data_IF_222271559716
#
_entry.id   IF_222271559716
#
_cell.length_a   1.000
_cell.length_b   1.000
_cell.length_c   1.000
_cell.angle_alpha   90.00
_cell.angle_beta   90.00
_cell.angle_gamma   90.00
#
_symmetry.space_group_name_H-M   'P 1'
#
loop_
_entity.id
_entity.type
_entity.pdbx_description
1 polymer ?
#
# COMPACT_ATOMS: atom_id res chain seq x y z
N UNK A 1 15.09 -0.68 -53.33
CA UNK A 1 16.36 -1.00 -52.00
C UNK A 1 17.03 -0.11 -51.11
N UNK A 2 16.30 0.44 -49.77
CA UNK A 2 17.65 1.13 -49.10
C UNK A 2 17.19 0.60 -47.66
N UNK A 3 18.07 -0.31 -47.88
CA UNK A 3 18.05 -1.14 -46.33
C UNK A 3 18.85 -0.07 -45.39
N UNK A 4 18.27 1.19 -45.16
CA UNK A 4 18.82 1.93 -43.97
C UNK A 4 19.24 0.98 -42.48
N UNK A 5 20.15 0.32 -41.93
CA UNK A 5 20.51 -0.48 -41.21
C UNK A 5 19.41 0.44 -39.83
N UNK A 6 18.54 -0.39 -38.63
CA UNK A 6 17.84 0.11 -38.14
C UNK A 6 19.51 0.23 -36.61
N UNK A 7 20.48 -0.61 -36.98
CA UNK A 7 21.79 0.28 -36.15
C UNK A 7 22.44 1.08 -36.41
N UNK A 8 22.17 1.83 -37.07
CA UNK A 8 22.72 3.45 -37.29
C UNK A 8 21.80 4.26 -36.50
N UNK A 9 20.60 4.24 -36.96
CA UNK A 9 19.66 5.34 -35.76
C UNK A 9 19.31 5.01 -34.64
N UNK A 10 19.62 3.99 -33.75
CA UNK A 10 19.30 3.56 -32.57
C UNK A 10 20.56 4.68 -31.39
N UNK A 11 21.40 4.83 -32.29
CA UNK A 11 23.02 5.74 -31.54
C UNK A 11 22.62 6.70 -31.79
N UNK A 12 22.03 7.17 -32.62
CA UNK A 12 21.71 8.81 -32.72
C UNK A 12 20.12 9.21 -32.48
N UNK A 13 19.49 8.96 -31.51
CA UNK A 13 18.04 8.97 -30.84
C UNK A 13 18.34 10.65 -29.42
N UNK A 14 17.73 11.19 -29.76
CA UNK A 14 17.70 12.40 -28.91
C UNK A 14 16.63 11.85 -27.77
N UNK A 15 17.00 11.73 -26.38
CA UNK A 15 15.98 11.14 -25.44
C UNK A 15 16.53 11.71 -24.25
N UNK A 16 15.45 12.34 -23.51
CA UNK A 16 15.92 12.82 -21.92
C UNK A 16 16.51 11.55 -21.33
N UNK A 17 17.66 11.76 -20.62
CA UNK A 17 18.70 10.73 -19.79
C UNK A 17 17.31 11.13 -18.03
N UNK A 18 17.24 10.12 -17.67
CA UNK A 18 16.15 10.29 -16.50
C UNK A 18 17.29 10.59 -15.86
N UNK A 19 16.95 10.86 -14.63
CA UNK A 19 17.41 11.44 -12.88
C UNK A 19 18.16 9.87 -13.03
N UNK A 20 19.16 9.28 -12.32
CA UNK A 20 19.43 8.49 -11.55
C UNK A 20 18.82 8.15 -10.34
N UNK A 21 18.32 6.98 -10.05
CA UNK A 21 17.91 6.56 -8.57
C UNK A 21 18.19 7.34 -7.83
N UNK A 22 17.66 8.21 -6.51
CA UNK A 22 18.18 8.39 -5.70
C UNK A 22 18.52 7.40 -4.51
N UNK A 23 18.31 6.51 -4.96
CA UNK A 23 18.40 5.11 -3.89
C UNK A 23 18.95 3.92 -4.37
N UNK A 24 20.61 3.90 -4.14
CA UNK A 24 21.41 2.59 -4.49
C UNK A 24 20.93 1.36 -3.58
N UNK A 25 19.79 0.99 -4.39
CA UNK A 25 19.44 -0.67 -3.84
C UNK A 25 20.34 -1.58 -3.50
N UNK A 26 21.37 -1.62 -3.99
CA UNK A 26 22.45 -2.24 -3.98
C UNK A 26 23.28 -1.91 -2.08
N UNK A 27 23.63 -0.77 -2.17
CA UNK A 27 24.33 -0.11 -1.23
C UNK A 27 23.33 -0.38 -0.16
N UNK A 28 21.91 -0.22 -0.03
CA UNK A 28 20.91 0.02 1.19
C UNK A 28 20.44 -1.90 1.64
N UNK A 29 21.22 -3.13 0.78
CA UNK A 29 21.01 -4.27 0.83
C UNK A 29 22.14 -5.00 1.15
N UNK A 30 23.25 -4.43 1.30
CA UNK A 30 24.41 -4.93 1.21
C UNK A 30 25.39 -5.02 2.74
N UNK A 31 24.95 -4.33 3.58
CA UNK A 31 25.44 -4.65 5.14
C UNK A 31 24.18 -5.30 6.28
N UNK A 32 23.03 -5.64 5.92
CA UNK A 32 21.98 -6.06 6.18
C UNK A 32 21.80 -6.91 7.33
N UNK A 33 21.99 -7.13 8.76
CA UNK A 33 21.73 -8.00 9.37
C UNK A 33 20.87 -8.34 9.79
N UNK A 34 19.92 -9.44 9.46
CA UNK A 34 19.17 -10.53 9.40
C UNK A 34 19.32 -11.35 10.58
N UNK A 35 19.76 -11.71 11.26
CA UNK A 35 20.24 -13.03 12.74
C UNK A 35 18.82 -12.53 13.72
N UNK A 36 18.69 -11.22 13.83
CA UNK A 36 17.18 -10.66 14.82
C UNK A 36 16.40 -11.39 14.70
N UNK A 37 15.81 -11.55 13.10
CA UNK A 37 14.61 -11.66 12.72
C UNK A 37 14.01 -12.61 13.30
N UNK A 38 14.66 -13.84 13.67
CA UNK A 38 13.95 -15.26 14.67
C UNK A 38 13.68 -14.71 15.98
N UNK A 39 14.55 -14.20 16.16
CA UNK A 39 14.77 -13.35 17.98
C UNK A 39 13.37 -12.08 17.72
N UNK A 40 12.88 -11.51 16.97
CA UNK A 40 11.71 -10.96 17.22
C UNK A 40 10.45 -11.60 17.20
N UNK A 41 10.25 -12.23 16.17
CA UNK A 41 9.53 -13.53 15.62
C UNK A 41 8.80 -14.50 16.82
N UNK A 42 9.77 -14.93 17.70
CA UNK A 42 10.18 -15.63 19.10
C UNK A 42 9.14 -14.54 20.28
N UNK A 43 9.60 -13.26 20.37
CA UNK A 43 9.44 -12.38 20.80
C UNK A 43 7.86 -12.25 20.76
N UNK A 44 7.57 -12.10 18.95
CA UNK A 44 6.31 -11.37 19.03
C UNK A 44 5.02 -12.72 19.14
N UNK A 45 5.74 -14.02 18.64
CA UNK A 45 4.68 -14.81 19.42
C UNK A 45 4.40 -15.20 20.71
N UNK A 46 5.32 -15.13 21.79
CA UNK A 46 5.43 -15.17 23.15
C UNK A 46 4.53 -13.52 23.80
N UNK A 47 4.48 -12.77 22.93
CA UNK A 47 3.48 -11.38 23.33
C UNK A 47 1.98 -11.75 22.90
N UNK A 48 1.54 -12.19 21.63
CA UNK A 48 0.41 -12.44 21.26
C UNK A 48 -0.61 -13.42 21.98
N UNK A 49 0.00 -14.29 22.64
CA UNK A 49 -1.60 -15.05 23.52
C UNK A 49 -1.60 -13.55 24.75
N UNK A 50 -0.93 -13.23 25.45
CA UNK A 50 -1.09 -11.78 26.13
C UNK A 50 -1.73 -11.06 25.58
N UNK A 51 -1.57 -10.46 24.77
CA UNK A 51 -2.25 -9.23 23.68
C UNK A 51 -3.81 -9.69 23.04
N UNK A 52 -4.40 -11.88 23.10
CA UNK A 52 -5.22 -11.83 22.64
C UNK A 52 -6.00 -11.89 24.16
N UNK A 53 -5.35 -12.40 24.79
CA UNK A 53 -6.19 -12.01 26.35
C UNK A 53 -6.74 -11.11 26.64
N UNK A 54 -6.07 -9.76 26.48
CA UNK A 54 -6.17 -8.74 27.06
C UNK A 54 -7.30 -8.10 25.79
N UNK A 55 -7.43 -8.39 24.33
CA UNK A 55 -8.45 -8.36 23.73
C UNK A 55 -9.88 -9.23 24.07
N UNK A 56 -10.10 -10.53 24.57
CA UNK A 56 -11.24 -11.21 24.99
C UNK A 56 -11.57 -10.59 26.30
N UNK A 57 -10.50 -10.50 27.45
CA UNK A 57 -10.92 -9.93 28.59
C UNK A 57 -11.46 -8.51 28.59
N UNK A 58 -11.27 -7.42 27.77
CA UNK A 58 -12.18 -6.49 27.31
C UNK A 58 -13.78 -6.54 27.55
N UNK A 59 -13.95 -5.88 28.81
CA UNK A 59 -15.30 -6.01 29.20
C UNK A 59 -16.31 -4.75 28.13
N UNK A 60 -16.96 -5.74 27.59
CA UNK A 60 -18.29 -5.61 26.85
C UNK A 60 -17.44 -5.15 25.32
N UNK A 61 -18.81 -5.37 24.37
CA UNK A 61 -17.99 -5.26 22.80
C UNK A 61 -17.79 -3.90 22.53
N UNK A 62 -18.26 -2.82 22.62
CA UNK A 62 -17.55 -1.76 22.60
C UNK A 62 -16.19 -1.55 22.92
N UNK A 63 -15.59 -1.44 24.19
CA UNK A 63 -14.28 -2.19 24.13
C UNK A 63 -13.78 -2.79 23.32
N UNK A 64 -13.94 -4.02 22.86
CA UNK A 64 -12.69 -4.53 21.38
C UNK A 64 -13.13 -4.24 20.74
N UNK A 65 -14.05 -3.16 20.08
CA UNK A 65 -14.12 -2.38 18.90
C UNK A 65 -13.02 -1.67 18.93
N UNK A 66 -12.89 -0.51 20.15
CA UNK A 66 -12.07 0.66 19.86
C UNK A 66 -11.03 -0.30 20.59
N UNK A 67 -10.67 -1.66 21.31
CA UNK A 67 -9.40 -2.06 20.51
C UNK A 67 -8.92 -2.57 19.25
N UNK A 68 -10.10 -3.00 18.81
CA UNK A 68 -9.49 -3.31 17.24
C UNK A 68 -9.08 -2.02 16.51
N UNK A 69 -9.60 -0.89 16.48
CA UNK A 69 -9.02 0.48 16.37
C UNK A 69 -7.28 0.44 16.42
N UNK A 70 -7.09 0.28 17.91
CA UNK A 70 -5.83 0.38 18.66
C UNK A 70 -4.91 -0.95 17.82
N UNK A 71 -5.05 -2.31 17.52
CA UNK A 71 -4.78 -3.28 16.67
C UNK A 71 -4.50 -3.01 15.14
N UNK A 72 -5.41 -1.69 14.49
CA UNK A 72 -4.97 -1.82 13.09
C UNK A 72 -4.12 -0.45 13.50
N UNK A 73 -4.66 0.35 14.13
CA UNK A 73 -3.58 1.40 13.69
C UNK A 73 -1.96 1.39 14.46
N UNK A 74 -1.88 0.19 14.94
CA UNK A 74 -0.39 -0.14 15.50
C UNK A 74 0.20 -1.33 14.54
N UNK A 75 -0.72 -1.23 13.53
CA UNK A 75 -0.26 -2.61 12.35
C UNK A 75 0.02 -3.96 13.29
N UNK A 76 -0.95 -4.47 13.66
CA UNK A 76 -1.11 -5.54 14.88
C UNK A 76 -2.65 -6.31 14.44
N UNK A 77 -3.16 -5.58 13.64
CA UNK A 77 -4.55 -6.35 13.39
C UNK A 77 -4.50 -7.54 12.64
N UNK A 78 -3.32 -7.95 11.67
CA UNK A 78 -3.32 -9.35 11.11
C UNK A 78 -3.04 -10.49 11.97
N UNK A 79 -2.61 -10.40 12.87
CA UNK A 79 -1.98 -11.27 13.82
C UNK A 79 -3.35 -12.15 14.90
N UNK A 80 -4.63 -11.18 14.71
CA UNK A 80 -5.87 -11.22 15.18
C UNK A 80 -6.99 -11.31 14.66
N UNK A 81 -7.10 -11.29 13.33
CA UNK A 81 -8.25 -11.29 12.26
C UNK A 81 -9.20 -11.98 13.21
N UNK A 82 -9.07 -13.43 13.06
CA UNK A 82 -10.81 -14.31 13.83
C UNK A 82 -10.81 -13.98 14.84
N UNK A 83 -10.31 -13.26 15.96
CA UNK A 83 -10.94 -12.40 17.13
C UNK A 83 -11.75 -10.86 16.61
N UNK A 84 -11.12 -10.68 15.70
CA UNK A 84 -11.65 -9.15 14.95
C UNK A 84 -13.22 -9.28 14.13
N UNK A 85 -12.87 -10.43 13.36
CA UNK A 85 -13.83 -10.99 12.40
C UNK A 85 -15.19 -11.03 13.29
N UNK A 86 -15.03 -12.15 14.22
CA UNK A 86 -16.10 -12.37 15.26
C UNK A 86 -16.67 -11.75 16.17
N UNK A 87 -15.69 -10.73 16.59
CA UNK A 87 -16.07 -9.59 17.70
C UNK A 87 -17.06 -8.66 16.91
N UNK A 88 -16.88 -8.06 15.23
CA UNK A 88 -17.45 -7.05 14.12
C UNK A 88 -19.00 -8.04 13.83
N UNK A 89 -18.66 -9.41 13.77
CA UNK A 89 -20.17 -10.07 13.95
C UNK A 89 -20.90 -9.70 14.97
N UNK A 90 -20.38 -9.76 15.92
CA UNK A 90 -21.44 -9.90 17.31
C UNK A 90 -21.60 -8.91 17.41
N UNK A 91 -20.90 -7.50 17.35
CA UNK A 91 -21.40 -6.02 17.76
C UNK A 91 -21.51 -5.44 16.62
N UNK A 92 -22.04 -5.63 15.29
CA UNK A 92 -23.09 -5.28 14.58
C UNK A 92 -24.14 -5.60 15.01
N UNK A 93 -24.66 -7.05 15.18
CA UNK A 93 -26.02 -7.22 16.04
C UNK A 93 -26.94 -6.22 16.73
N UNK A 94 -25.79 -5.58 17.81
CA UNK A 94 -25.89 -4.63 18.67
C UNK A 94 -25.58 -3.51 18.63
N UNK A 95 -25.28 -3.05 17.10
CA UNK A 95 -25.19 -1.68 17.37
C UNK A 95 -25.77 -1.00 18.06
N UNK A 96 -27.47 -0.85 17.76
CA UNK A 96 -28.16 0.07 17.96
C UNK A 96 -27.77 0.41 19.72
N UNK A 97 -28.09 -0.79 20.58
CA UNK A 97 -27.73 -1.01 21.84
C UNK A 97 -26.42 -0.39 22.18
N UNK A 98 -25.26 -0.53 21.47
CA UNK A 98 -24.01 -0.21 21.46
C UNK A 98 -23.98 1.59 21.54
N UNK A 99 -24.66 2.01 20.61
CA UNK A 99 -25.28 3.44 20.23
C UNK A 99 -25.82 4.15 20.65
N UNK A 100 -26.57 3.29 21.50
CA UNK A 100 -27.84 4.47 21.83
C UNK A 100 -27.25 4.98 24.03
N UNK A 101 -27.18 6.36 23.53
CA UNK A 101 -26.59 7.04 24.53
C UNK A 101 -25.01 7.19 24.58
N UNK A 102 -24.43 6.92 23.87
CA UNK A 102 -23.39 7.32 23.27
C UNK A 102 -22.73 8.09 22.91
N UNK A 103 -22.51 9.57 23.71
CA UNK A 103 -22.48 11.09 23.42
C UNK A 103 -20.83 11.32 23.35
N UNK A 104 -19.65 10.48 23.17
CA UNK A 104 -18.44 10.37 23.24
C UNK A 104 -17.93 10.61 21.71
N UNK A 105 -17.53 11.54 20.88
CA UNK A 105 -17.01 11.79 20.01
C UNK A 105 -15.90 10.75 19.56
N UNK A 106 -15.34 10.89 19.91
CA UNK A 106 -13.98 10.13 19.74
C UNK A 106 -14.71 8.36 19.50
N UNK A 107 -14.89 7.53 20.51
CA UNK A 107 -15.62 6.66 20.52
C UNK A 107 -17.07 6.29 19.59
N UNK A 108 -17.84 7.28 19.43
CA UNK A 108 -18.96 6.98 17.96
C UNK A 108 -18.21 7.24 17.06
N UNK A 109 -17.24 7.58 16.22
CA UNK A 109 -16.35 7.74 15.47
C UNK A 109 -15.33 6.75 14.85
N UNK A 110 -14.74 6.16 16.33
CA UNK A 110 -13.47 5.02 15.98
C UNK A 110 -14.50 3.98 15.86
N UNK A 111 -15.77 3.77 16.52
CA UNK A 111 -16.80 2.77 16.13
C UNK A 111 -16.77 2.68 15.09
N UNK A 112 -17.37 3.71 14.22
CA UNK A 112 -17.96 4.09 12.58
C UNK A 112 -16.82 3.83 11.64
N UNK A 113 -15.58 4.39 12.10
CA UNK A 113 -14.11 3.95 11.07
C UNK A 113 -14.16 2.40 11.30
N UNK A 114 -14.18 1.56 12.09
CA UNK A 114 -13.44 0.33 12.52
C UNK A 114 -14.99 -0.31 11.82
N UNK A 115 -16.24 -0.64 11.71
CA UNK A 115 -17.38 -1.25 10.82
C UNK A 115 -16.65 -0.97 9.55
N UNK A 116 -16.69 0.19 9.08
CA UNK A 116 -16.43 0.50 7.57
C UNK A 116 -15.57 -0.24 6.97
N UNK A 117 -14.47 0.19 7.62
CA UNK A 117 -12.83 -0.27 7.25
C UNK A 117 -13.18 -1.61 6.61
N UNK A 118 -13.63 -2.68 7.70
CA UNK A 118 -14.19 -4.23 7.53
C UNK A 118 -15.80 -4.57 6.75
N UNK A 119 -15.90 -3.21 6.39
CA UNK A 119 -17.15 -3.53 5.04
C UNK A 119 -18.55 -3.42 5.29
N UNK A 120 -18.78 -3.24 6.99
CA UNK A 120 -19.88 -3.43 7.40
C UNK A 120 -20.56 -2.23 7.28
N UNK A 121 -21.95 -2.01 6.95
CA UNK A 121 -22.73 -0.56 6.39
C UNK A 121 -23.45 0.02 7.42
N UNK A 122 -22.87 0.65 8.47
CA UNK A 122 -23.53 1.23 9.74
C UNK A 122 -23.52 2.73 8.91
N UNK A 123 -25.01 3.17 9.46
CA UNK A 123 -25.51 4.36 8.81
C UNK A 123 -24.29 5.91 9.80
N UNK A 124 -24.42 6.78 8.43
CA UNK A 124 -24.51 7.92 9.04
C UNK A 124 -24.47 8.72 9.84
N UNK A 125 -26.01 8.57 9.94
CA UNK A 125 -26.74 9.37 10.92
C UNK A 125 -26.40 9.31 12.67
N UNK A 126 -25.61 8.11 12.89
CA UNK A 126 -25.04 8.29 14.41
C UNK A 126 -24.42 9.93 14.59
N UNK A 127 -24.13 10.14 13.31
CA UNK A 127 -23.18 11.64 13.78
C UNK A 127 -24.32 12.80 13.86
N UNK A 128 -25.22 12.52 13.49
CA UNK A 128 -26.66 13.59 14.21
C UNK A 128 -26.65 14.06 15.44
N UNK A 129 -26.28 13.11 16.55
CA UNK A 129 -26.20 13.45 17.99
C UNK A 129 -25.42 14.43 18.10
N UNK A 130 -24.56 15.50 17.45
CA UNK A 130 -23.29 15.92 17.68
C UNK A 130 -23.63 17.03 17.04
N UNK A 131 -24.56 17.39 16.17
CA UNK A 131 -25.36 18.27 15.56
C UNK A 131 -26.29 19.64 16.06
N UNK A 132 -26.23 20.66 16.41
CA UNK A 132 -26.76 21.35 17.10
C UNK A 132 -28.01 22.07 16.70
N UNK A 133 -28.87 23.16 16.79
CA UNK A 133 -30.12 23.36 16.12
C UNK A 133 -30.24 23.53 14.77
N UNK A 134 -29.29 24.06 14.19
CA UNK A 134 -29.12 24.12 12.34
C UNK A 134 -28.69 23.49 11.87
N UNK A 135 -28.47 22.26 12.17
CA UNK A 135 -27.85 21.29 11.33
C UNK A 135 -26.28 21.46 11.38
N UNK A 136 -25.51 22.12 11.95
CA UNK A 136 -23.82 22.14 12.32
C UNK A 136 -23.62 21.47 13.22
N UNK A 137 -22.23 20.99 13.29
CA UNK A 137 -21.31 20.14 14.37
C UNK A 137 -20.95 21.20 15.10
N UNK A 138 -21.42 20.74 16.77
CA UNK A 138 -21.40 21.75 17.75
C UNK A 138 -20.01 22.18 18.19
N UNK A 139 -20.03 23.76 18.54
CA UNK A 139 -18.74 24.54 18.36
C UNK A 139 -17.96 23.71 20.09
N UNK A 140 -18.75 22.76 20.49
CA UNK A 140 -18.10 22.39 22.06
C UNK A 140 -17.17 21.13 21.59
N UNK A 141 -17.52 20.91 20.78
CA UNK A 141 -16.47 19.15 20.46
C UNK A 141 -15.25 19.62 20.03
N UNK A 142 -14.84 20.95 19.85
CA UNK A 142 -13.18 21.67 19.70
C UNK A 142 -12.52 21.40 20.83
N UNK A 143 -13.10 20.88 22.06
CA UNK A 143 -12.36 20.83 23.47
C UNK A 143 -11.84 19.49 23.00
N UNK A 144 -12.03 18.45 22.46
CA UNK A 144 -11.74 17.23 22.37
C UNK A 144 -11.05 17.18 20.66
N UNK A 145 -9.47 17.07 20.87
CA UNK A 145 -8.93 17.29 19.98
C UNK A 145 -8.50 15.66 19.54
N UNK A 146 -8.85 14.65 20.02
CA UNK A 146 -8.84 13.12 19.61
C UNK A 146 -9.86 12.60 18.63
N UNK A 147 -11.22 13.31 19.23
CA UNK A 147 -13.01 12.86 19.09
C UNK A 147 -12.86 14.00 17.50
N UNK A 148 -12.44 15.44 17.28
CA UNK A 148 -12.11 16.15 16.18
C UNK A 148 -11.45 14.50 14.99
N UNK A 149 -10.08 14.41 15.44
CA UNK A 149 -9.01 13.89 15.17
C UNK A 149 -10.19 12.61 14.32
N UNK A 150 -10.86 11.65 15.24
CA UNK A 150 -11.49 10.39 14.99
C UNK A 150 -12.49 10.78 13.66
N UNK A 151 -13.17 11.83 14.11
CA UNK A 151 -14.42 12.08 13.25
C UNK A 151 -13.63 12.71 11.71
N UNK A 152 -12.44 13.29 11.46
CA UNK A 152 -11.70 13.02 10.83
C UNK A 152 -11.73 12.35 9.83
N UNK A 153 -11.17 11.18 10.06
CA UNK A 153 -10.44 9.66 10.01
C UNK A 153 -11.91 9.17 9.13
N UNK A 154 -12.99 8.84 10.31
CA UNK A 154 -14.20 8.45 10.01
C UNK A 154 -15.04 9.09 8.89
N UNK A 155 -15.04 10.31 8.79
CA UNK A 155 -16.01 11.11 7.26
C UNK A 155 -15.06 10.59 5.89
N UNK A 156 -13.41 10.10 6.26
CA UNK A 156 -13.03 9.77 4.78
C UNK A 156 -13.69 8.36 4.24
N UNK A 157 -14.15 7.49 5.52
CA UNK A 157 -15.02 6.56 4.77
C UNK A 157 -16.63 6.29 4.59
N UNK A 158 -16.77 7.79 3.81
CA UNK A 158 -18.44 7.81 3.40
C UNK A 158 -18.56 7.65 2.14
N UNK A 159 -19.89 6.93 1.64
CA UNK A 159 -19.95 6.92 0.62
C UNK A 159 -20.81 8.21 -0.16
N UNK A 160 -21.29 8.06 -1.37
CA UNK A 160 -22.44 9.11 -2.24
C UNK A 160 -23.22 9.34 -1.38
N UNK A 161 -23.68 8.61 -0.21
CA UNK A 161 -25.34 8.71 0.16
C UNK A 161 -25.32 9.28 1.87
N UNK A 162 -23.87 9.22 2.29
CA UNK A 162 -23.39 10.00 3.44
C UNK A 162 -23.69 11.40 3.92
N UNK A 163 -24.54 12.24 3.28
CA UNK A 163 -24.20 13.40 3.34
C UNK A 163 -23.62 14.22 4.60
N UNK A 164 -24.15 13.52 5.80
CA UNK A 164 -23.36 14.14 7.21
C UNK A 164 -22.06 13.90 7.02
N UNK A 165 -21.94 12.99 6.59
CA UNK A 165 -19.95 13.42 6.45
C UNK A 165 -19.32 14.47 5.65
N UNK A 166 -19.98 14.79 4.51
CA UNK A 166 -19.18 15.97 4.10
C UNK A 166 -18.98 17.09 4.68
N UNK A 167 -19.92 17.40 5.87
CA UNK A 167 -20.45 18.55 6.75
C UNK A 167 -19.40 18.53 7.96
N UNK A 168 -18.80 16.94 8.29
CA UNK A 168 -18.06 16.56 8.97
C UNK A 168 -17.09 16.49 8.54
N UNK A 169 -16.59 17.00 7.76
CA UNK A 169 -15.09 17.02 7.05
C UNK A 169 -14.73 18.14 6.57
N UNK A 170 -16.06 19.35 6.41
CA UNK A 170 -15.78 20.87 6.88
C UNK A 170 -15.57 21.20 7.98
N UNK A 171 -15.99 20.46 9.08
CA UNK A 171 -16.31 21.13 10.68
C UNK A 171 -14.62 20.48 10.72
N UNK A 172 -14.34 19.55 11.06
CA UNK A 172 -12.85 18.68 11.43
C UNK A 172 -12.15 19.71 10.63
N UNK A 173 -11.88 19.52 9.55
CA UNK A 173 -10.62 20.26 8.67
C UNK A 173 -10.81 21.82 9.32
N UNK A 174 -11.00 22.73 9.27
CA UNK A 174 -11.51 23.76 9.67
C UNK A 174 -11.03 23.95 11.30
N UNK A 175 -11.15 22.70 12.30
CA UNK A 175 -10.69 22.89 13.55
C UNK A 175 -9.45 22.11 14.02
N UNK A 176 -8.77 21.19 12.74
CA UNK A 176 -7.74 20.35 12.88
C UNK A 176 -6.52 21.34 12.57
N UNK A 177 -6.38 22.61 11.43
CA UNK A 177 -5.74 23.17 10.96
C UNK A 177 -4.98 24.19 12.37
N UNK A 178 -6.27 24.94 13.08
CA UNK A 178 -5.57 25.12 14.19
C UNK A 178 -5.05 24.46 15.21
N UNK A 179 -5.96 23.07 15.84
CA UNK A 179 -5.35 22.31 16.39
C UNK A 179 -4.05 21.80 16.18
N UNK A 180 -3.53 21.61 15.24
CA UNK A 180 -1.97 20.97 14.32
C UNK A 180 -0.98 21.52 15.29
N UNK A 181 -1.09 23.66 15.33
CA UNK A 181 -0.54 24.36 15.99
C UNK A 181 -0.83 24.54 17.71
N UNK A 182 -1.54 24.11 17.73
CA UNK A 182 -1.83 24.09 19.97
C UNK A 182 -1.91 23.32 20.45
N UNK A 183 -2.12 22.06 20.06
CA UNK A 183 -2.32 20.63 21.12
C UNK A 183 -0.23 20.06 21.34
N UNK A 184 -0.41 19.40 22.45
CA UNK A 184 0.88 18.87 22.58
C UNK A 184 1.83 18.67 21.40
N UNK A 185 2.98 18.35 21.41
CA UNK A 185 4.06 18.10 20.37
C UNK A 185 3.81 16.88 19.32
N UNK A 186 3.16 15.63 20.07
CA UNK A 186 2.96 14.38 19.40
C UNK A 186 1.51 14.31 18.87
N UNK A 187 0.62 14.74 19.29
CA UNK A 187 -0.89 14.81 19.01
C UNK A 187 -0.55 16.08 17.61
N UNK A 188 0.08 17.05 17.08
CA UNK A 188 -0.37 18.13 16.44
C UNK A 188 0.89 17.40 15.40
N UNK A 189 1.78 16.72 15.49
CA UNK A 189 2.36 15.75 14.56
C UNK A 189 1.27 15.15 13.92
N UNK A 190 0.56 13.98 14.42
CA UNK A 190 -0.73 13.00 14.27
C UNK A 190 -1.26 13.88 13.53
N UNK A 191 -2.07 15.28 14.17
CA UNK A 191 -2.97 15.76 12.82
C UNK A 191 -2.32 16.17 12.03
N UNK A 192 -1.03 16.54 11.79
CA UNK A 192 -0.71 17.23 10.67
C UNK A 192 -0.04 16.20 9.36
N UNK A 193 -0.08 15.25 9.90
CA UNK A 193 0.38 13.82 9.01
C UNK A 193 -0.98 13.48 8.32
N UNK A 194 -2.12 12.78 9.03
CA UNK A 194 -3.72 12.65 8.87
C UNK A 194 -4.49 13.66 8.14
N UNK A 195 -4.20 15.37 7.89
CA UNK A 195 -3.95 15.98 7.30
C UNK A 195 -3.62 16.12 5.73
N UNK A 196 -2.39 15.86 5.82
CA UNK A 196 -1.67 15.50 4.01
C UNK A 196 -2.44 14.13 3.92
N UNK A 197 -2.45 12.98 4.28
CA UNK A 197 -2.82 11.86 3.83
C UNK A 197 -4.04 10.96 4.74
N UNK A 198 -5.15 10.93 5.04
CA UNK A 198 -5.90 10.09 5.77
C UNK A 198 -5.44 8.65 6.57
N UNK A 199 -5.71 7.81 7.55
CA UNK A 199 -5.74 6.99 7.85
C UNK A 199 -6.09 6.37 6.75
N UNK A 200 -7.47 5.82 6.20
CA UNK A 200 -7.90 4.63 5.20
C UNK A 200 -7.21 5.30 3.84
N UNK A 201 -6.64 6.19 3.76
CA UNK A 201 -5.73 6.34 2.02
C UNK A 201 -4.77 6.14 2.17
N UNK A 202 -4.00 5.41 3.07
CA UNK A 202 -2.63 5.89 3.36
C UNK A 202 -2.13 4.32 3.62
N UNK A 203 -0.99 3.57 3.58
CA UNK A 203 -0.11 2.34 3.88
C UNK A 203 0.06 2.20 5.31
N UNK A 204 -0.64 1.03 5.54
CA UNK A 204 -0.97 0.79 7.17
C UNK A 204 0.16 0.99 7.66
N UNK A 205 1.53 0.17 7.06
CA UNK A 205 2.99 0.52 7.72
C UNK A 205 3.21 1.97 8.05
N UNK A 206 3.07 2.79 7.29
CA UNK A 206 3.26 4.35 7.37
C UNK A 206 2.66 4.48 8.57
N UNK A 207 1.10 3.95 8.54
CA UNK A 207 0.48 4.51 9.84
C UNK A 207 1.01 4.10 11.22
N UNK A 208 1.19 3.07 11.27
CA UNK A 208 1.74 2.48 12.29
C UNK A 208 3.21 3.14 12.69
N UNK A 209 3.93 3.48 11.66
CA UNK A 209 5.23 3.93 12.31
C UNK A 209 4.69 5.44 12.92
N UNK A 210 4.29 6.23 12.30
CA UNK A 210 3.34 7.38 13.03
C UNK A 210 2.58 7.54 14.06
N UNK A 211 1.97 6.66 14.67
CA UNK A 211 0.80 6.12 15.46
C UNK A 211 1.87 5.59 16.52
N UNK A 212 2.97 4.40 16.68
CA UNK A 212 3.01 4.10 17.32
C UNK A 212 4.55 5.07 18.31
N UNK A 213 4.68 5.94 17.55
CA UNK A 213 5.64 7.76 18.46
C UNK A 213 4.63 8.57 18.52
N UNK A 214 3.22 8.42 18.39
CA UNK A 214 2.18 8.79 18.80
C UNK A 214 2.02 8.11 20.47
N UNK A 215 1.44 7.33 20.21
CA UNK A 215 1.40 6.29 21.27
C UNK A 215 2.13 5.99 22.62
N UNK A 216 3.42 6.03 21.99
CA UNK A 216 4.91 5.81 23.18
C UNK A 216 4.87 7.11 24.10
N UNK A 217 4.19 8.30 23.58
CA UNK A 217 4.27 9.41 24.51
C UNK A 217 2.73 9.63 25.10
N UNK A 218 1.94 8.70 24.82
CA UNK A 218 0.63 8.98 25.53
C UNK A 218 0.80 8.67 27.47
N UNK A 219 0.01 8.84 28.12
CA UNK A 219 0.12 8.81 29.61
C UNK A 219 -0.88 7.56 29.91
N UNK A 220 -1.34 7.00 28.99
CA UNK A 220 -2.59 6.20 29.08
C UNK A 220 -2.23 4.81 28.31
N UNK A 221 -0.78 5.01 27.26
CA UNK A 221 -0.79 3.96 26.89
C UNK A 221 0.06 2.82 27.21
N UNK A 222 -0.86 1.22 26.99
CA UNK A 222 -0.31 -0.14 27.08
C UNK A 222 0.99 -0.44 26.76
N UNK A 223 1.89 -0.58 27.54
CA UNK A 223 3.72 -1.25 27.26
C UNK A 223 3.43 -2.47 26.54
N UNK A 224 2.30 -3.42 26.79
CA UNK A 224 2.26 -4.39 26.06
C UNK A 224 1.49 -4.36 24.90
N UNK A 225 0.87 -3.63 24.32
CA UNK A 225 0.86 -3.18 23.11
C UNK A 225 1.61 -2.27 22.24
N UNK A 226 2.33 -1.37 22.99
CA UNK A 226 3.77 -0.31 22.38
C UNK A 226 4.63 -1.30 22.57
N UNK A 227 5.15 -2.30 23.19
CA UNK A 227 6.22 -3.72 22.91
C UNK A 227 5.83 -4.24 21.49
N UNK A 228 4.93 -5.09 22.02
CA UNK A 228 4.68 -5.29 20.48
C UNK A 228 4.24 -4.70 19.29
N UNK A 229 4.32 -3.49 19.23
CA UNK A 229 3.94 -2.48 17.92
C UNK A 229 5.09 -2.61 17.19
N UNK A 230 6.17 -1.54 18.28
CA UNK A 230 7.85 -1.71 18.06
C UNK A 230 8.24 -2.99 17.43
N UNK A 231 8.14 -4.43 17.92
CA UNK A 231 8.69 -5.77 17.92
C UNK A 231 8.26 -6.18 16.48
N UNK A 232 6.89 -5.56 15.96
CA UNK A 232 6.50 -5.84 14.84
C UNK A 232 6.87 -5.61 14.27
N UNK A 233 6.44 -3.81 13.98
CA UNK A 233 7.19 -2.91 12.62
C UNK A 233 8.57 -3.34 12.61
N UNK A 234 9.37 -3.80 13.63
CA UNK A 234 11.18 -4.01 13.74
C UNK A 234 11.08 -5.68 12.61
N UNK A 235 10.65 -6.32 13.07
CA UNK A 235 10.00 -7.72 12.05
C UNK A 235 9.51 -7.57 10.66
N UNK A 236 8.29 -6.59 10.80
CA UNK A 236 7.93 -6.26 9.23
C UNK A 236 8.94 -5.20 8.22
N UNK A 237 10.32 -4.57 8.89
CA UNK A 237 11.19 -3.52 8.40
C UNK A 237 12.04 -5.01 7.81
N UNK A 238 12.27 -5.67 8.59
CA UNK A 238 13.28 -6.64 7.98
C UNK A 238 13.24 -7.48 7.29
N UNK A 239 11.71 -7.91 7.36
CA UNK A 239 11.05 -8.64 5.82
C UNK A 239 10.59 -8.14 4.68
N UNK A 240 10.92 -6.59 4.64
CA UNK A 240 10.33 -6.02 3.49
C UNK A 240 12.09 -5.53 2.76
N UNK A 241 13.27 -5.76 3.75
CA UNK A 241 14.32 -5.32 3.33
C UNK A 241 14.93 -6.76 2.70
N UNK A 242 14.34 -7.73 3.52
CA UNK A 242 15.16 -9.14 3.05
C UNK A 242 14.20 -9.56 1.43
N UNK A 243 12.69 -8.91 1.07
CA UNK A 243 12.62 -9.21 -0.08
C UNK A 243 13.15 -8.31 -1.25
N UNK A 244 13.67 -6.60 -0.62
CA UNK A 244 14.62 -6.10 -1.69
C UNK A 244 15.81 -6.51 -1.78
N UNK A 245 16.39 -7.24 -1.17
CA UNK A 245 17.77 -7.77 -1.69
C UNK A 245 17.51 -8.64 -2.41
N UNK A 246 16.48 -9.54 -1.95
CA UNK A 246 15.85 -10.47 -3.38
C UNK A 246 15.57 -9.68 -4.61
N UNK A 247 14.77 -8.48 -4.48
CA UNK A 247 14.64 -8.02 -5.75
C UNK A 247 15.79 -7.53 -6.36
N UNK A 248 16.66 -6.68 -5.95
CA UNK A 248 17.77 -6.56 -6.05
C UNK A 248 19.44 -7.35 -7.34
N UNK A 249 19.33 -8.47 -6.32
CA UNK A 249 19.85 -9.82 -6.89
C UNK A 249 19.65 -9.66 -8.42
N UNK A 250 17.70 -10.03 -8.34
CA UNK A 250 17.05 -10.44 -9.81
C UNK A 250 17.31 -9.48 -10.80
N UNK A 251 17.20 -7.99 -10.20
CA UNK A 251 17.10 -6.90 -10.91
C UNK A 251 18.82 -6.82 -11.36
N UNK A 252 19.81 -6.86 -10.68
CA UNK A 252 21.28 -6.78 -11.37
C UNK A 252 21.32 -7.91 -12.16
N UNK A 253 20.57 -9.25 -12.27
CA UNK A 253 20.71 -10.30 -13.32
C UNK A 253 19.96 -9.87 -14.56
N UNK A 254 19.14 -8.73 -14.74
CA UNK A 254 18.45 -8.79 -15.75
C UNK A 254 19.53 -7.66 -16.58
N UNK A 255 20.95 -7.10 -15.62
CA UNK A 255 21.81 -6.36 -16.62
C UNK A 255 21.72 -4.89 -17.93
N UNK A 256 20.50 -4.57 -17.28
CA UNK A 256 20.05 -3.34 -18.27
C UNK A 256 20.87 -2.23 -18.37
N UNK A 257 22.11 -2.32 -17.51
CA UNK A 257 23.05 -1.31 -17.76
C UNK A 257 24.01 -1.67 -19.38
N UNK A 258 24.15 -2.91 -19.91
CA UNK A 258 24.40 -3.30 -20.54
C UNK A 258 24.01 -3.86 -22.18
N UNK A 259 22.57 -3.73 -21.46
CA UNK A 259 21.66 -4.11 -22.78
C UNK A 259 21.18 -3.24 -23.42
N UNK A 260 20.34 -2.06 -22.71
CA UNK A 260 19.59 -0.95 -23.14
C UNK A 260 20.61 0.40 -22.93
N UNK A 261 20.31 1.24 -24.24
CA UNK A 261 20.46 2.96 -24.32
C UNK A 261 19.85 3.22 -22.74
N UNK A 262 20.05 4.04 -22.19
CA UNK A 262 20.21 4.57 -20.42
C UNK A 262 18.99 6.09 -20.49
N UNK A 263 18.07 5.07 -21.32
CA UNK A 263 16.88 6.08 -21.06
C UNK A 263 15.42 5.69 -20.20
N UNK A 264 16.10 4.82 -19.13
CA UNK A 264 14.54 4.20 -18.76
C UNK A 264 15.60 4.29 -16.80
N UNK A 265 14.60 4.36 -16.67
CA UNK A 265 14.26 5.00 -14.99
C UNK A 265 14.68 4.03 -14.12
N UNK A 266 15.48 3.40 -12.89
CA UNK A 266 15.99 3.21 -12.03
C UNK A 266 15.13 3.71 -11.23
N UNK A 267 13.78 2.87 -10.86
CA UNK A 267 13.34 2.85 -9.66
C UNK A 267 12.27 1.59 -9.04
N UNK A 268 13.30 0.98 -8.31
CA UNK A 268 13.26 -0.55 -8.08
C UNK A 268 12.76 -0.39 -6.33
N UNK A 269 13.21 0.60 -6.29
CA UNK A 269 12.96 0.91 -4.29
C UNK A 269 11.74 1.06 -4.35
N UNK A 270 11.73 2.48 -5.64
CA UNK A 270 10.53 2.83 -5.07
C UNK A 270 8.99 1.97 -5.62
N UNK A 271 9.34 1.15 -6.20
CA UNK A 271 8.49 0.42 -6.78
C UNK A 271 7.87 -1.12 -5.76
N UNK A 272 8.87 -1.34 -5.27
CA UNK A 272 8.73 -2.39 -4.12
C UNK A 272 8.10 -1.36 -2.44
N UNK A 273 8.34 -0.29 -2.59
CA UNK A 273 7.79 0.29 -1.60
C UNK A 273 6.14 0.63 -2.12
N UNK A 274 6.19 0.46 -3.04
CA UNK A 274 4.68 0.62 -3.45
C UNK A 274 3.73 -0.75 -2.75
N UNK A 275 4.55 -1.94 -2.97
CA UNK A 275 3.88 -2.76 -2.90
C UNK A 275 3.51 -2.95 -0.96
N UNK A 276 3.81 -2.37 -0.28
CA UNK A 276 3.64 -2.53 1.32
C UNK A 276 2.65 -1.88 1.62
N UNK A 277 1.53 -1.77 0.25
CA UNK A 277 0.24 -1.57 1.28
C UNK A 277 -0.37 -2.94 1.84
N UNK A 278 0.14 -4.11 0.53
CA UNK A 278 -0.05 -5.52 1.23
C UNK A 278 1.18 -5.75 2.28
N UNK A 279 0.60 -5.23 3.54
CA UNK A 279 1.58 -5.25 5.24
C UNK A 279 2.37 -6.41 5.68
N UNK A 280 1.37 -7.80 5.28
CA UNK A 280 1.63 -8.92 5.89
C UNK A 280 2.97 -9.69 5.74
N UNK A 281 3.08 -10.56 6.40
CA UNK A 281 4.56 -11.34 5.97
C UNK A 281 4.05 -12.33 5.18
N UNK A 282 2.96 -13.12 5.06
CA UNK A 282 2.44 -14.03 4.15
C UNK A 282 2.25 -13.32 3.46
N UNK A 283 2.39 -12.27 2.74
CA UNK A 283 1.96 -12.03 1.19
C UNK A 283 3.71 -11.69 0.36
N UNK A 284 4.09 -11.57 1.18
CA UNK A 284 5.53 -11.52 0.88
C UNK A 284 6.17 -11.91 -0.49
N UNK A 285 5.25 -12.93 -1.27
CA UNK A 285 5.63 -13.59 -2.46
C UNK A 285 4.69 -12.21 -3.45
N UNK A 286 3.80 -12.10 -3.23
CA UNK A 286 2.88 -11.01 -3.79
C UNK A 286 3.59 -9.82 -3.89
N UNK A 287 4.29 -9.47 -2.94
CA UNK A 287 5.07 -8.23 -3.29
C UNK A 287 6.29 -8.43 -4.04
N UNK A 288 6.63 -9.39 -4.07
CA UNK A 288 7.95 -9.66 -4.77
C UNK A 288 7.35 -9.67 -6.53
N UNK A 289 6.38 -10.48 -6.83
CA UNK A 289 5.88 -10.64 -7.95
C UNK A 289 5.49 -9.18 -8.05
N UNK A 290 5.01 -8.49 -7.76
CA UNK A 290 4.58 -7.16 -7.96
C UNK A 290 5.55 -6.48 -8.09
N UNK A 291 6.28 -5.83 -7.44
CA UNK A 291 7.46 -5.41 -7.71
C UNK A 291 8.48 -5.38 -9.42
N UNK A 292 8.35 -7.22 -9.40
CA UNK A 292 9.05 -7.60 -10.91
C UNK A 292 7.75 -7.04 -11.81
N UNK A 293 7.11 -6.93 -11.75
CA UNK A 293 5.69 -7.05 -12.67
C UNK A 293 5.45 -5.41 -13.07
N UNK A 294 5.36 -4.27 -11.76
CA UNK A 294 5.75 -3.25 -12.01
C UNK A 294 7.20 -2.77 -12.64
N UNK A 295 8.11 -3.23 -12.59
CA UNK A 295 9.72 -3.30 -12.99
C UNK A 295 9.46 -3.41 -14.45
N UNK A 296 8.85 -4.31 -15.06
CA UNK A 296 8.62 -4.92 -16.25
C UNK A 296 7.71 -3.74 -17.41
N UNK A 297 6.34 -3.33 -16.62
CA UNK A 297 5.98 -2.24 -16.93
C UNK A 297 6.80 -0.87 -17.06
N UNK A 298 7.49 -0.37 -15.98
CA UNK A 298 8.33 0.50 -16.39
C UNK A 298 9.74 0.32 -17.47
N UNK A 299 9.83 -0.05 -17.33
CA UNK A 299 10.90 -0.98 -18.91
C UNK A 299 9.96 -0.67 -20.17
N UNK A 300 8.87 -1.50 -20.03
CA UNK A 300 8.01 -0.83 -21.36
C UNK A 300 7.65 0.19 -22.03
N UNK A 301 6.99 1.13 -20.69
CA UNK A 301 6.72 2.39 -20.93
C UNK A 301 8.07 3.35 -21.38
N UNK A 302 8.88 2.99 -20.82
CA UNK A 302 10.15 3.67 -21.27
C UNK A 302 10.56 3.65 -21.81
N UNK A 303 10.26 2.65 -22.81
CA UNK A 303 10.62 1.84 -23.69
C UNK A 303 9.91 2.65 -25.33
N UNK A 304 8.57 2.51 -24.94
CA UNK A 304 7.55 3.21 -25.60
C UNK A 304 7.79 4.58 -25.89
N UNK A 305 7.78 5.47 -24.64
CA UNK A 305 7.65 7.18 -24.43
C UNK A 305 8.89 7.74 -24.86
N UNK A 306 10.25 7.20 -24.58
CA UNK A 306 11.21 7.62 -24.74
C UNK A 306 12.27 7.39 -25.69
N UNK A 307 12.32 6.73 -26.46
CA UNK A 307 13.45 5.67 -26.91
C UNK A 307 13.07 4.78 -28.33
N UNK A 308 11.48 4.14 -28.34
CA UNK A 308 11.42 3.60 -29.37
C UNK A 308 10.69 4.47 -30.60
N UNK A 309 10.95 4.43 -31.87
CA UNK A 309 9.76 4.17 -32.70
C UNK A 309 8.92 4.08 -33.01
N UNK A 310 7.96 4.84 -33.31
CA UNK A 310 6.33 4.50 -33.89
C UNK A 310 6.25 2.85 -34.57
N UNK A 311 7.39 2.64 -35.50
CA UNK A 311 7.20 1.66 -35.93
C UNK A 311 7.60 0.38 -35.26
N UNK A 312 8.76 0.66 -34.52
CA UNK A 312 9.32 -0.19 -33.44
C UNK A 312 8.06 -0.77 -32.13
N UNK A 313 7.15 0.16 -31.64
CA UNK A 313 6.05 -0.12 -30.95
C UNK A 313 5.17 -1.00 -31.96
N UNK A 314 4.99 -0.34 -33.05
CA UNK A 314 4.28 -1.21 -33.85
C UNK A 314 4.41 -2.84 -33.56
N UNK A 315 5.65 -2.92 -33.83
CA UNK A 315 6.22 -4.51 -34.07
C UNK A 315 5.95 -5.24 -32.56
N UNK A 316 6.40 -4.28 -31.54
CA UNK A 316 6.52 -4.65 -30.53
C UNK A 316 4.97 -5.26 -29.90
N UNK A 317 3.48 -4.31 -30.10
CA UNK A 317 2.30 -4.59 -30.18
C UNK A 317 2.05 -5.85 -30.75
N UNK A 318 2.34 -6.08 -32.17
CA UNK A 318 2.12 -7.74 -32.56
C UNK A 318 2.24 -8.61 -32.15
N UNK A 319 3.82 -8.63 -31.29
CA UNK A 319 4.24 -9.59 -30.61
C UNK A 319 3.68 -9.69 -29.24
N UNK A 320 3.45 -8.44 -28.51
CA UNK A 320 2.35 -9.07 -27.35
C UNK A 320 0.65 -10.01 -27.88
N UNK A 321 0.75 -8.95 -28.55
CA UNK A 321 -1.16 -9.74 -29.08
C UNK A 321 -0.70 -11.13 -29.56
N UNK A 322 0.35 -11.26 -30.26
CA UNK A 322 0.18 -13.08 -30.24
C UNK A 322 0.96 -13.54 -29.08
N UNK A 323 1.15 -12.99 -28.66
CA UNK A 323 2.43 -13.58 -27.40
C UNK A 323 3.24 -14.58 -27.32
N UNK A 324 4.08 -14.41 -29.14
CA UNK A 324 4.73 -15.39 -29.56
C UNK A 324 6.33 -14.89 -29.50
N UNK A 325 7.15 -15.95 -28.86
CA UNK A 325 8.58 -15.77 -29.00
C UNK A 325 9.37 -16.33 -29.91
N UNK A 326 8.28 -16.48 -31.43
CA UNK A 326 8.99 -17.32 -32.46
C UNK A 326 10.10 -16.20 -32.79
N UNK A 327 11.39 -16.92 -33.29
CA UNK A 327 12.78 -15.99 -33.99
C UNK A 327 12.43 -15.38 -34.92
N UNK A 328 11.33 -15.65 -35.91
CA UNK A 328 11.10 -14.17 -36.52
C UNK A 328 10.63 -13.78 -36.76
N UNK A 329 9.64 -13.35 -35.80
CA UNK A 329 9.31 -11.92 -35.03
C UNK A 329 10.21 -11.16 -34.46
N UNK A 330 11.23 -12.14 -34.01
CA UNK A 330 12.23 -10.80 -33.39
C UNK A 330 13.70 -10.58 -34.72
N UNK A 331 13.42 -11.23 -35.87
CA UNK A 331 14.04 -10.90 -36.87
C UNK A 331 13.63 -9.36 -37.43
N UNK A 332 14.80 -8.38 -37.24
CA UNK A 332 14.80 -6.66 -37.89
C UNK A 332 14.55 -6.29 -36.77
N UNK A 333 14.35 -6.35 -35.40
CA UNK A 333 14.33 -5.67 -33.80
C UNK A 333 15.86 -5.29 -33.74
N UNK A 334 16.61 -3.76 -33.23
CA UNK A 334 17.40 -3.55 -32.88
C UNK A 334 17.57 -4.40 -31.46
N UNK A 335 18.75 -4.39 -30.78
CA UNK A 335 18.88 -5.62 -30.07
C UNK A 335 18.96 -5.33 -28.79
N UNK A 336 18.57 -3.50 -28.14
CA UNK A 336 17.91 -3.51 -27.05
C UNK A 336 16.39 -3.56 -27.14
N UNK A 337 15.58 -3.61 -27.98
CA UNK A 337 13.86 -4.31 -27.95
C UNK A 337 14.16 -5.50 -28.23
N UNK A 338 14.98 -6.16 -28.68
CA UNK A 338 15.50 -7.76 -28.48
C UNK A 338 15.38 -8.33 -26.73
N UNK A 339 16.17 -7.39 -26.22
CA UNK A 339 16.53 -7.45 -25.16
C UNK A 339 15.27 -7.01 -24.26
N UNK A 340 14.18 -5.81 -24.28
CA UNK A 340 13.30 -5.98 -23.97
C UNK A 340 12.24 -6.72 -23.84
N UNK A 341 11.78 -7.46 -24.79
CA UNK A 341 10.75 -8.44 -25.46
C UNK A 341 11.65 -9.40 -24.58
N UNK A 342 12.63 -10.03 -25.04
CA UNK A 342 13.00 -11.38 -23.69
C UNK A 342 13.29 -10.64 -22.64
N UNK A 343 13.11 -9.57 -21.81
CA UNK A 343 13.14 -9.54 -20.33
C UNK A 343 11.83 -9.75 -20.00
N UNK A 344 10.43 -9.18 -20.86
CA UNK A 344 8.94 -9.09 -20.35
C UNK A 344 8.53 -10.56 -20.46
N UNK A 345 8.90 -11.50 -21.72
CA UNK A 345 8.61 -12.84 -21.18
C UNK A 345 9.35 -13.71 -20.81
N UNK A 346 9.92 -13.56 -20.27
CA UNK A 346 11.31 -14.05 -19.09
C UNK A 346 10.88 -13.86 -17.99
N UNK A 347 10.37 -12.44 -17.82
CA UNK A 347 9.98 -12.20 -16.06
C UNK A 347 7.93 -13.36 -16.30
N UNK A 348 7.56 -13.25 -17.16
CA UNK A 348 6.07 -14.28 -17.60
C UNK A 348 6.60 -15.78 -17.34
N UNK A 349 7.50 -16.40 -18.06
CA UNK A 349 7.83 -17.43 -17.69
C UNK A 349 8.33 -18.04 -16.00
N UNK A 350 8.91 -16.65 -15.55
CA UNK A 350 9.36 -16.80 -14.05
C UNK A 350 8.02 -17.21 -13.01
N UNK A 351 7.00 -16.30 -13.12
CA UNK A 351 5.38 -16.37 -12.86
C UNK A 351 5.04 -17.97 -12.96
N UNK A 352 4.93 -18.02 -14.67
CA UNK A 352 4.40 -19.41 -14.33
C UNK A 352 4.87 -20.89 -13.93
N UNK A 353 6.51 -20.71 -13.89
CA UNK A 353 7.36 -21.52 -13.00
C UNK A 353 6.95 -21.59 -11.79
N UNK A 354 6.58 -20.48 -10.62
CA UNK A 354 6.12 -19.96 -9.76
C UNK A 354 5.07 -20.41 -9.01
N UNK A 355 3.71 -20.03 -9.64
CA UNK A 355 2.63 -20.17 -9.47
C UNK A 355 2.02 -21.39 -10.36
N UNK A 356 2.29 -21.89 -11.43
CA UNK A 356 1.05 -22.66 -12.80
C UNK A 356 0.65 -23.91 -11.94
N UNK A 357 1.30 -24.16 -10.78
CA UNK A 357 1.14 -25.44 -10.02
C UNK A 357 -0.18 -25.09 -9.16
N UNK A 358 -0.12 -23.70 -8.29
CA UNK A 358 -1.34 -22.95 -7.78
C UNK A 358 -2.32 -23.41 -8.68
N UNK A 359 -3.83 -24.03 -7.57
CA UNK A 359 -5.45 -23.58 -8.07
C UNK A 359 -5.16 -22.11 -8.23
N UNK A 360 -5.97 -21.80 -9.34
CA UNK A 360 -6.25 -20.93 -10.21
C UNK A 360 -4.76 -20.47 -10.89
N UNK A 361 -3.34 -20.22 -10.46
CA UNK A 361 -2.31 -19.52 -11.09
C UNK A 361 -2.29 -19.91 -12.49
N UNK A 362 -2.73 -20.59 -13.05
CA UNK A 362 -2.55 -20.56 -14.83
C UNK A 362 -3.68 -19.42 -14.97
N UNK A 363 -4.72 -19.45 -14.76
CA UNK A 363 -6.02 -18.85 -14.93
C UNK A 363 -5.68 -17.50 -14.76
N UNK A 364 -5.10 -16.78 -13.67
CA UNK A 364 -4.56 -15.63 -13.04
C UNK A 364 -3.40 -15.22 -14.26
N UNK A 365 -2.39 -15.67 -14.37
CA UNK A 365 -1.05 -15.17 -15.54
C UNK A 365 -1.94 -15.18 -16.66
N UNK A 366 -2.91 -16.03 -17.36
CA UNK A 366 -3.38 -15.70 -18.88
C UNK A 366 -4.17 -14.26 -18.88
N UNK A 367 -4.92 -14.32 -17.31
CA UNK A 367 -5.66 -12.73 -17.19
C UNK A 367 -4.48 -11.92 -17.20
N UNK A 368 -3.39 -12.31 -16.61
CA UNK A 368 -2.30 -10.79 -16.55
C UNK A 368 -1.64 -10.78 -17.88
N UNK A 369 -1.30 -11.82 -18.71
CA UNK A 369 -1.06 -11.57 -19.97
C UNK A 369 -1.87 -10.79 -21.23
N UNK A 370 -2.87 -11.22 -21.00
CA UNK A 370 -4.05 -10.74 -21.98
C UNK A 370 -4.65 -8.91 -21.00
N UNK A 371 -4.16 -8.53 -20.13
CA UNK A 371 -4.31 -6.79 -19.19
C UNK A 371 -3.01 -6.92 -20.31
N UNK A 372 -1.54 -7.19 -20.08
CA UNK A 372 -0.81 -6.43 -20.56
C UNK A 372 -0.75 -6.46 -22.36
N UNK A 373 -1.39 -7.36 -23.03
CA UNK A 373 -1.53 -7.39 -24.39
C UNK A 373 -2.50 -6.38 -24.58
N UNK A 374 -3.45 -6.11 -24.24
CA UNK A 374 -4.48 -5.04 -24.41
C UNK A 374 -4.17 -3.91 -23.73
N UNK A 375 -3.17 -4.05 -22.68
CA UNK A 375 -2.54 -1.94 -22.30
C UNK A 375 -1.58 -1.64 -23.53
N UNK A 376 -1.31 -2.35 -24.52
CA UNK A 376 -0.35 -1.89 -25.60
C UNK A 376 -0.87 -1.03 -26.75
N UNK A 377 -2.57 -1.71 -26.65
CA UNK A 377 -3.15 -0.65 -27.80
C UNK A 377 -3.25 1.07 -27.21
N UNK A 378 -3.24 1.28 -25.90
CA UNK A 378 -3.03 2.49 -25.22
C UNK A 378 -1.99 3.02 -24.86
N UNK A 379 -0.65 2.90 -25.80
CA UNK A 379 0.64 3.11 -26.26
C UNK A 379 0.55 3.98 -27.56
N UNK A 380 -0.07 2.98 -28.31
CA UNK A 380 -0.37 3.42 -29.84
C UNK A 380 -1.45 4.76 -29.65
N UNK A 381 -2.58 4.99 -29.03
CA UNK A 381 -3.15 5.82 -28.98
C UNK A 381 -2.81 7.32 -28.48
N UNK A 382 -2.03 7.22 -27.31
CA UNK A 382 -0.91 8.39 -26.86
C UNK A 382 0.14 9.12 -27.43
N UNK A 383 0.64 8.25 -28.41
CA UNK A 383 1.80 8.86 -29.07
C UNK A 383 1.11 8.98 -30.50
#
# INVERSE_FOLDING_TARGET
MQTLSFSDEANNRNFRKPFPSTWDHQSLVANLDFSQMDALGREIEALKPQVRNMFISSKGIKKKILFTYLLVTLGLAYHFEDEIVETLKDGFQKIEEMMAGEDDLYTVSVIFYVFRTYGYNISSDVFGRFLGDHGEFKECLTRDPKGILSLYEAAHMGTTTDYILDEALNFTLSNLESLSCTCKPNLSRLIRNSLGLPQHKNMEILVAEEFIRFYEKEEDSDLTLLKFSKLNFKFLQLHYLQELKILSKWYKEQDFHSKLPPYYRDVLVELNLHTLTYLEPKLSRVRIFLTKFYTMQIILDDTCDKYASLREVEILVDIFERWDLEDHAMDGLPDYLKSVVKFIFGTFQEFEREIGSELGGLYSLEATIEYVSNRNDFFLETT
#
